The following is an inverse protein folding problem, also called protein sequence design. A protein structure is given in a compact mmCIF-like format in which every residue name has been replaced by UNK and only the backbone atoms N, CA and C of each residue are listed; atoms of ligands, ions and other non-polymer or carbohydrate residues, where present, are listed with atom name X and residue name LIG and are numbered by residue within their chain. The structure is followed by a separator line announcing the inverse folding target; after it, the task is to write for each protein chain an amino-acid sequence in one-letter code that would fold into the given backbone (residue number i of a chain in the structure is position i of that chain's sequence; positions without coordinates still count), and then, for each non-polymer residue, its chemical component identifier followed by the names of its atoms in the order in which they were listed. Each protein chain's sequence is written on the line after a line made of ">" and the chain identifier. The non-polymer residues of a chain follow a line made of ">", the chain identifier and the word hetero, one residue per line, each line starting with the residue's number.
data_IF_856534440787
#
_entry.id   IF_856534440787
#
_cell.length_a   1.000
_cell.length_b   1.000
_cell.length_c   1.000
_cell.angle_alpha   90.00
_cell.angle_beta   90.00
_cell.angle_gamma   90.00
#
_symmetry.space_group_name_H-M   'P 1'
#
loop_
_entity.id
_entity.type
_entity.pdbx_description
1 polymer ?
#
# COMPACT_ATOMS: atom_id res chain seq x y z
N UNK A 1 8.71 3.15 -4.40
CA UNK A 1 9.17 1.99 -5.11
C UNK A 1 9.92 1.12 -5.11
N UNK A 2 10.92 1.21 -4.74
CA UNK A 2 11.99 0.21 -4.77
C UNK A 2 11.70 -0.94 -4.50
N UNK A 3 10.28 -1.32 -3.39
CA UNK A 3 10.55 -2.54 -2.55
C UNK A 3 9.70 -3.40 -3.73
N UNK A 4 8.96 -2.70 -4.74
CA UNK A 4 8.10 -3.79 -5.95
C UNK A 4 9.28 -3.94 -7.09
N UNK A 5 10.27 -3.77 -7.34
CA UNK A 5 11.49 -3.97 -7.97
C UNK A 5 12.20 -4.98 -7.57
N UNK A 6 12.73 -5.67 -6.42
CA UNK A 6 12.80 -6.25 -5.28
C UNK A 6 12.37 -7.41 -5.02
N UNK A 7 11.01 -7.54 -5.12
CA UNK A 7 9.76 -8.55 -4.98
C UNK A 7 9.33 -9.04 -5.81
N UNK A 8 9.69 -9.17 -7.10
CA UNK A 8 9.41 -8.96 -8.57
C UNK A 8 8.04 -8.69 -9.13
N UNK A 9 7.29 -7.42 -8.60
CA UNK A 9 6.51 -6.41 -8.61
C UNK A 9 5.14 -6.60 -7.65
N UNK A 10 5.61 -7.55 -6.87
CA UNK A 10 4.17 -8.58 -5.64
C UNK A 10 4.16 -7.03 -4.97
N UNK A 11 2.85 -6.35 -5.54
CA UNK A 11 2.66 -5.24 -3.95
C UNK A 11 2.38 -5.82 -2.98
N UNK A 12 1.54 -7.33 -2.80
CA UNK A 12 1.94 -7.64 -0.90
C UNK A 12 2.92 -7.40 -0.40
N UNK A 13 4.36 -7.60 -0.80
CA UNK A 13 5.43 -7.68 -0.43
C UNK A 13 5.89 -6.22 0.10
N UNK A 14 4.91 -5.50 -0.20
CA UNK A 14 5.52 -4.19 0.13
C UNK A 14 3.94 -3.23 0.64
N UNK A 15 3.59 -3.99 1.26
CA UNK A 15 1.78 -3.34 2.04
C UNK A 15 2.27 -2.36 2.87
N UNK A 16 4.18 -1.97 3.94
CA UNK A 16 4.10 -1.20 5.15
C UNK A 16 4.51 -0.43 4.20
N UNK A 17 5.71 -0.45 3.07
CA UNK A 17 6.24 0.74 2.55
C UNK A 17 5.55 1.53 1.98
N UNK A 18 4.38 0.88 1.24
CA UNK A 18 3.46 1.71 0.90
C UNK A 18 2.38 2.30 1.42
N UNK A 19 2.09 1.83 2.83
CA UNK A 19 1.44 2.47 3.72
C UNK A 19 2.20 3.83 4.15
N UNK A 20 3.40 3.64 4.50
CA UNK A 20 4.17 5.13 5.36
C UNK A 20 4.22 6.13 3.98
N UNK A 21 4.27 5.43 2.99
CA UNK A 21 4.57 6.40 1.66
C UNK A 21 3.10 7.12 1.55
N UNK A 22 2.26 6.96 1.23
CA UNK A 22 0.46 7.22 2.45
C UNK A 22 0.46 8.17 2.70
N UNK A 23 0.75 7.54 4.16
CA UNK A 23 0.84 8.45 5.41
C UNK A 23 1.54 9.85 5.35
N UNK A 24 2.66 9.66 4.17
CA UNK A 24 3.93 10.80 4.41
C UNK A 24 3.50 12.05 3.42
N UNK A 25 2.32 11.39 2.75
CA UNK A 25 2.01 12.17 1.39
C UNK A 25 0.86 12.93 2.39
N UNK A 26 -0.13 12.33 2.85
CA UNK A 26 -1.37 12.67 3.99
C UNK A 26 -0.86 13.93 5.23
N UNK A 27 -0.06 13.80 5.30
CA UNK A 27 0.57 14.55 6.35
C UNK A 27 0.95 15.65 5.89
N UNK A 28 1.57 15.82 4.71
CA UNK A 28 2.19 16.81 3.65
C UNK A 28 1.12 17.79 2.97
N UNK A 29 -0.46 17.27 3.22
CA UNK A 29 -0.84 17.87 2.07
C UNK A 29 -0.94 17.62 0.63
N UNK A 30 0.15 16.76 0.31
CA UNK A 30 0.27 16.19 -1.21
C UNK A 30 -0.99 15.14 -1.53
N UNK A 31 -1.90 14.67 -0.97
CA UNK A 31 -3.13 13.87 -0.78
C UNK A 31 -3.80 14.30 0.08
N UNK A 32 -5.38 14.39 -0.47
CA UNK A 32 -6.69 14.05 0.81
C UNK A 32 -6.47 13.01 1.64
N UNK A 33 -6.89 13.65 2.35
CA UNK A 33 -6.72 11.82 3.93
C UNK A 33 -7.95 11.37 3.77
N UNK A 34 -7.43 9.80 3.73
CA UNK A 34 -8.61 8.92 3.25
C UNK A 34 -8.37 7.41 4.29
N UNK A 35 -9.62 7.06 4.88
CA UNK A 35 -9.23 5.81 5.78
C UNK A 35 -8.44 5.10 5.06
N UNK A 36 -7.56 4.31 5.77
CA UNK A 36 -7.01 3.17 5.00
C UNK A 36 -7.73 1.83 4.42
N UNK A 37 -9.25 1.43 4.71
CA UNK A 37 -10.08 0.57 3.76
C UNK A 37 -10.37 1.24 2.40
N UNK A 38 -10.78 2.63 2.78
CA UNK A 38 -11.56 2.88 1.25
C UNK A 38 -9.72 3.10 0.05
N UNK A 39 -8.36 2.99 1.14
CA UNK A 39 -7.13 2.53 0.29
C UNK A 39 -6.66 1.31 0.39
N UNK A 40 -7.58 0.15 0.26
CA UNK A 40 -7.54 -1.24 0.30
C UNK A 40 -6.54 -1.71 1.58
N UNK A 41 -6.42 -1.71 2.56
CA UNK A 41 -5.78 -1.58 3.20
C UNK A 41 -6.59 -2.03 4.64
N UNK A 42 -7.36 -3.34 4.66
CA UNK A 42 -8.28 -3.72 5.24
C UNK A 42 -7.34 -4.38 6.55
N UNK A 43 -7.82 -4.25 7.88
CA UNK A 43 -7.23 -4.99 9.46
C UNK A 43 -7.35 -6.54 9.20
N UNK A 44 -7.39 -7.12 8.68
CA UNK A 44 -7.24 -8.85 8.99
C UNK A 44 -6.26 -9.54 8.26
N UNK A 45 -5.16 -9.68 8.59
CA UNK A 45 -4.58 -11.00 7.94
C UNK A 45 -4.23 -11.08 6.19
N UNK A 46 -3.21 -10.58 6.39
CA UNK A 46 -2.56 -10.73 4.77
C UNK A 46 -2.42 -12.19 4.08
N UNK A 47 -3.14 -12.12 3.23
CA UNK A 47 -3.52 -13.24 2.23
C UNK A 47 -4.21 -13.09 0.87
N UNK A 48 -3.58 -13.11 -0.08
CA UNK A 48 -4.09 -13.76 -1.61
C UNK A 48 -5.31 -12.73 -2.26
N UNK A 49 -5.01 -11.66 -2.53
CA UNK A 49 -5.50 -10.79 -3.16
C UNK A 49 -4.49 -9.54 -4.58
N UNK A 50 -3.54 -10.39 -5.63
CA UNK A 50 -3.42 -9.47 -6.70
C UNK A 50 -2.85 -10.67 -7.66
N UNK A 51 -3.87 -11.61 -7.83
CA UNK A 51 -3.65 -11.88 -9.24
C UNK A 51 -4.68 -12.12 -9.77
N UNK A 52 -4.85 -11.46 -10.44
CA UNK A 52 -5.92 -11.44 -12.09
C UNK A 52 -6.11 -10.00 -13.00
N UNK A 53 -4.95 -9.70 -13.43
CA UNK A 53 -5.49 -9.35 -15.10
C UNK A 53 -4.58 -10.27 -15.83
#
# INVERSE_FOLDING_TARGET
>A
MLCLSRHDNKPSSCQDESKTYFQCRMDRNLMKKHEWEDLGYHHEQQQQQQQQK
#
